data_IF_221917039793
#
_entry.id   IF_221917039793
#
_cell.length_a   1.000
_cell.length_b   1.000
_cell.length_c   1.000
_cell.angle_alpha   90.00
_cell.angle_beta   90.00
_cell.angle_gamma   90.00
#
_symmetry.space_group_name_H-M   'P 1'
#
loop_
_entity.id
_entity.type
_entity.pdbx_description
1 polymer ?
#
# COMPACT_ATOMS: atom_id res chain seq x y z
N UNK A 1 -12.98 17.45 -15.42
CA UNK A 1 -12.26 16.52 -15.11
C UNK A 1 -11.98 15.04 -15.86
N UNK A 2 -11.16 14.27 -16.03
CA UNK A 2 -11.29 13.00 -17.16
C UNK A 2 -12.23 12.65 -16.81
N UNK A 3 -12.73 11.57 -17.81
CA UNK A 3 -13.84 10.43 -17.75
C UNK A 3 -13.13 9.27 -16.67
N UNK A 4 -14.02 8.84 -16.10
CA UNK A 4 -13.74 7.34 -15.27
C UNK A 4 -12.39 6.77 -16.51
N UNK A 5 -13.23 5.98 -17.33
CA UNK A 5 -12.25 5.56 -18.03
C UNK A 5 -10.93 5.90 -18.87
N UNK A 6 -10.90 6.87 -18.47
CA UNK A 6 -9.78 8.36 -18.80
C UNK A 6 -8.77 7.96 -17.41
N UNK A 7 -9.64 7.86 -16.37
CA UNK A 7 -8.79 7.97 -15.12
C UNK A 7 -8.37 6.70 -14.97
N UNK A 8 -8.89 5.57 -15.51
CA UNK A 8 -8.26 3.78 -14.92
C UNK A 8 -7.36 3.61 -16.28
N UNK A 9 -7.36 4.06 -16.97
CA UNK A 9 -6.02 4.10 -18.35
C UNK A 9 -4.99 4.97 -17.83
N UNK A 10 -4.71 6.52 -17.16
CA UNK A 10 -3.79 6.99 -17.07
C UNK A 10 -3.23 6.22 -15.61
N UNK A 11 -3.73 6.17 -14.71
CA UNK A 11 -3.36 5.37 -13.90
C UNK A 11 -2.68 3.54 -14.16
N UNK A 12 -3.74 3.05 -14.88
CA UNK A 12 -2.48 1.78 -15.20
C UNK A 12 -1.40 2.20 -16.43
N UNK A 13 -1.09 3.10 -16.96
CA UNK A 13 0.36 3.58 -17.34
C UNK A 13 1.08 3.93 -16.85
N UNK A 14 0.69 4.48 -15.24
CA UNK A 14 1.59 5.03 -14.45
C UNK A 14 2.08 3.73 -13.43
N UNK A 15 1.28 3.10 -13.09
CA UNK A 15 1.49 1.82 -12.20
C UNK A 15 0.91 0.66 -12.94
N UNK A 16 2.17 -0.16 -13.92
CA UNK A 16 1.65 -1.37 -14.25
C UNK A 16 1.09 -2.91 -14.13
N UNK A 17 1.46 -2.67 -12.48
CA UNK A 17 1.01 -4.11 -11.88
C UNK A 17 -0.52 -3.49 -11.11
N UNK A 18 -1.40 -4.72 -11.85
CA UNK A 18 -2.70 -4.63 -11.33
C UNK A 18 -3.67 -4.25 -12.19
N UNK A 19 -5.43 -4.43 -12.07
CA UNK A 19 -6.06 -4.16 -12.62
C UNK A 19 -6.59 -2.53 -11.60
N UNK A 20 -6.84 -1.89 -12.09
CA UNK A 20 -7.28 0.01 -11.19
C UNK A 20 -9.00 -0.07 -11.89
N UNK A 21 -9.88 0.24 -10.54
CA UNK A 21 -10.80 0.66 -10.99
C UNK A 21 -11.11 1.80 -10.22
N UNK A 22 -11.96 2.69 -10.89
CA UNK A 22 -12.38 4.09 -9.97
C UNK A 22 -14.01 4.14 -9.56
N UNK A 23 -14.07 4.14 -8.56
CA UNK A 23 -15.26 4.57 -8.04
C UNK A 23 -15.92 5.75 -8.17
N UNK A 24 -16.75 6.18 -8.63
CA UNK A 24 -17.02 7.52 -8.55
C UNK A 24 -18.09 8.13 -7.34
N UNK A 25 -18.31 6.82 -6.46
CA UNK A 25 -19.07 7.29 -5.44
C UNK A 25 -18.17 7.48 -4.55
N UNK A 26 -17.23 6.94 -3.97
CA UNK A 26 -16.32 7.59 -3.30
C UNK A 26 -15.20 7.93 -3.40
N UNK A 27 -15.03 7.95 -4.46
CA UNK A 27 -14.17 9.18 -4.94
C UNK A 27 -12.55 8.41 -5.25
N UNK A 28 -12.62 6.96 -5.35
CA UNK A 28 -11.00 6.34 -5.08
C UNK A 28 -10.92 5.36 -5.96
N UNK A 29 -9.84 5.22 -6.48
CA UNK A 29 -8.90 3.68 -6.65
C UNK A 29 -9.36 2.38 -6.10
N UNK A 30 -9.76 1.22 -6.91
CA UNK A 30 -9.47 0.06 -5.71
C UNK A 30 -8.84 -1.04 -7.02
N UNK A 31 -8.17 -1.67 -5.87
CA UNK A 31 -7.54 -2.87 -7.01
C UNK A 31 -7.19 -3.92 -5.96
N UNK A 32 -6.91 -5.09 -6.63
CA UNK A 32 -7.38 -6.59 -6.08
C UNK A 32 -5.77 -7.03 -5.94
N UNK A 33 -4.84 -6.02 -6.67
CA UNK A 33 -3.59 -6.57 -6.71
C UNK A 33 -2.74 -6.89 -4.96
N UNK A 34 -2.35 -7.98 -5.02
CA UNK A 34 -1.91 -8.26 -3.67
C UNK A 34 -0.67 -7.42 -3.23
N UNK A 35 -0.69 -6.95 -2.08
CA UNK A 35 0.30 -5.63 -1.39
C UNK A 35 1.02 -6.95 -0.18
N UNK A 36 2.21 -6.92 0.04
CA UNK A 36 2.65 -7.67 1.00
C UNK A 36 3.59 -6.36 1.71
N UNK A 37 3.41 -5.62 3.02
CA UNK A 37 4.29 -4.81 3.69
C UNK A 37 5.35 -5.55 4.70
N UNK A 38 6.29 -5.91 4.26
CA UNK A 38 7.54 -6.47 5.23
C UNK A 38 7.65 -5.48 6.27
N UNK A 39 7.19 -6.43 7.88
CA UNK A 39 7.58 -4.84 8.76
C UNK A 39 8.63 -6.23 9.46
N UNK A 40 9.83 -5.67 10.40
CA UNK A 40 10.72 -6.61 11.35
C UNK A 40 10.27 -5.83 13.14
N UNK A 41 10.52 -7.11 14.00
CA UNK A 41 10.18 -6.86 15.30
C UNK A 41 11.75 -6.28 15.70
N UNK A 42 11.95 -4.88 15.84
CA UNK A 42 13.25 -4.38 16.78
C UNK A 42 13.10 -4.34 17.64
N UNK A 43 12.54 -4.54 18.58
CA UNK A 43 11.93 -4.87 20.24
C UNK A 43 10.89 -5.24 20.54
N UNK A 44 10.42 -5.96 21.86
CA UNK A 44 9.12 -6.16 22.18
C UNK A 44 8.19 -4.82 21.93
N UNK A 45 6.96 -5.22 20.99
CA UNK A 45 6.19 -4.35 20.61
C UNK A 45 6.74 -2.75 20.10
N UNK A 46 7.38 -2.98 19.58
CA UNK A 46 8.39 -2.02 18.30
C UNK A 46 8.55 -2.51 16.86
N UNK A 47 7.99 -2.43 16.06
CA UNK A 47 8.01 -2.75 14.75
C UNK A 47 8.71 -2.02 14.03
N UNK A 48 9.52 -2.02 13.05
CA UNK A 48 10.10 -1.04 11.85
C UNK A 48 9.18 -1.51 10.47
N UNK A 49 9.54 -0.73 9.08
CA UNK A 49 9.32 -1.42 8.09
C UNK A 49 10.53 -2.37 7.84
N UNK A 50 10.33 -3.32 6.51
CA UNK A 50 11.54 -4.13 6.71
C UNK A 50 12.41 -3.73 5.02
N UNK A 51 13.14 -4.58 4.37
CA UNK A 51 13.77 -4.26 3.15
C UNK A 51 12.65 -3.84 1.85
N UNK A 52 11.30 -4.81 1.66
CA UNK A 52 10.84 -4.62 0.88
C UNK A 52 9.23 -5.04 1.18
N UNK A 53 8.28 -4.10 -0.22
CA UNK A 53 7.00 -4.25 -0.46
C UNK A 53 7.06 -5.31 -1.78
N UNK A 54 6.05 -5.74 -1.68
CA UNK A 54 5.42 -6.50 -2.93
C UNK A 54 3.93 -5.96 -3.34
N UNK A 55 4.42 -6.26 -4.62
CA UNK A 55 3.12 -6.01 -5.74
C UNK A 55 2.95 -6.90 -6.63
N UNK A 56 1.86 -7.48 -6.88
CA UNK A 56 1.52 -8.76 -7.48
C UNK A 56 2.40 -9.46 -7.29
N UNK A 57 3.52 -9.80 -6.75
CA UNK A 57 4.74 -10.39 -6.90
C UNK A 57 5.98 -10.28 -6.80
N UNK A 58 6.13 -8.94 -7.73
CA UNK A 58 6.79 -7.86 -8.17
C UNK A 58 7.67 -7.38 -6.27
N UNK A 59 9.28 -7.75 -6.27
CA UNK A 59 9.81 -6.79 -4.92
C UNK A 59 10.05 -5.69 -5.25
N UNK A 60 9.56 -4.41 -4.64
CA UNK A 60 10.56 -2.95 -4.45
C UNK A 60 10.88 -2.75 -3.22
N UNK A 61 12.38 -2.13 -3.61
CA UNK A 61 13.36 -2.00 -2.24
C UNK A 61 12.87 -0.53 -1.51
N UNK A 62 12.13 -0.97 -0.26
CA UNK A 62 12.73 0.51 -0.01
C UNK A 62 13.24 1.19 0.73
N UNK A 63 13.38 2.48 0.17
CA UNK A 63 14.31 3.49 0.74
C UNK A 63 14.60 3.76 2.14
N UNK A 64 16.12 4.36 2.91
CA UNK A 64 15.73 4.23 4.23
C UNK A 64 14.81 5.37 4.71
N UNK A 65 14.62 6.32 3.77
CA UNK A 65 14.02 7.76 4.18
C UNK A 65 12.56 7.60 3.70
N UNK A 66 11.70 5.67 3.28
CA UNK A 66 10.43 5.77 3.35
C UNK A 66 10.80 5.01 4.43
N UNK A 67 11.40 4.46 5.20
CA UNK A 67 11.04 3.32 6.62
C UNK A 67 10.07 3.94 7.44
N UNK A 68 9.55 3.36 8.14
CA UNK A 68 8.91 4.00 9.81
C UNK A 68 9.15 2.94 10.67
N UNK A 69 8.24 3.52 11.84
CA UNK A 69 8.81 2.68 13.17
C UNK A 69 7.08 2.71 13.33
N UNK A 70 6.87 1.76 13.87
CA UNK A 70 5.05 1.29 14.83
C UNK A 70 5.39 0.78 16.13
N UNK A 71 4.65 0.94 16.87
CA UNK A 71 4.43 0.73 18.12
C UNK A 71 3.09 0.37 18.69
N UNK A 72 3.52 -0.58 19.52
CA UNK A 72 1.84 -1.61 20.01
C UNK A 72 2.32 -3.09 19.60
N UNK A 73 1.13 -3.74 20.10
CA UNK A 73 0.81 -5.37 19.54
C UNK A 73 0.69 -5.09 18.32
N UNK A 74 0.97 -6.66 17.72
CA UNK A 74 1.19 -6.67 15.92
C UNK A 74 0.43 -6.79 15.58
N UNK A 75 -1.24 -7.08 15.76
CA UNK A 75 -2.69 -6.78 15.44
C UNK A 75 -2.96 -5.15 14.75
N UNK A 76 -2.52 -4.62 16.31
CA UNK A 76 -2.62 -3.00 16.06
C UNK A 76 -1.96 -1.87 15.35
N UNK A 77 -0.56 -3.09 15.08
CA UNK A 77 0.41 -2.68 14.51
C UNK A 77 0.08 -2.70 12.50
N UNK A 78 -0.07 -3.89 12.44
CA UNK A 78 -0.71 -3.99 11.39
C UNK A 78 -1.79 -3.48 10.76
N UNK A 79 -2.79 -3.22 11.45
CA UNK A 79 -3.67 -2.26 10.60
C UNK A 79 -3.48 -0.69 10.38
N UNK A 80 -2.63 -0.08 11.23
CA UNK A 80 -1.50 0.88 11.32
C UNK A 80 -1.23 1.24 10.13
N UNK A 81 -0.04 -0.16 10.15
CA UNK A 81 0.53 -0.26 8.37
C UNK A 81 -0.66 0.18 7.23
N UNK A 82 -1.38 -0.95 6.69
CA UNK A 82 -2.43 -0.91 6.17
C UNK A 82 -3.29 1.10 5.85
N UNK A 83 -3.50 1.52 7.17
CA UNK A 83 -4.23 2.88 6.94
C UNK A 83 -3.00 3.88 6.47
N UNK A 84 -1.99 4.01 7.04
CA UNK A 84 -0.77 4.68 6.61
C UNK A 84 -0.80 4.45 5.13
N UNK A 85 -0.30 3.33 4.75
CA UNK A 85 -0.35 2.73 2.99
C UNK A 85 -1.65 3.80 2.34
N UNK A 86 -2.71 3.36 2.83
CA UNK A 86 -3.72 3.90 1.97
C UNK A 86 -3.32 5.88 1.97
N UNK A 87 -3.82 6.29 3.45
CA UNK A 87 -3.61 7.41 3.15
C UNK A 87 -2.00 8.36 2.78
N UNK A 88 -1.09 7.42 2.86
CA UNK A 88 0.18 8.03 2.05
C UNK A 88 -0.46 8.13 0.21
N UNK A 89 -1.17 6.79 -0.06
CA UNK A 89 -1.21 6.17 -1.39
C UNK A 89 -2.31 7.04 -2.36
N UNK A 90 -1.75 7.84 -3.04
CA UNK A 90 -2.75 8.91 -4.25
C UNK A 90 -2.19 8.67 -5.12
N UNK A 91 -3.25 8.58 -6.43
CA UNK A 91 -3.01 9.32 -7.76
C UNK A 91 -4.07 10.14 -8.22
N UNK A 92 -2.60 11.33 -8.67
CA UNK A 92 -3.64 12.50 -8.65
C UNK A 92 -3.82 12.83 -7.06
N UNK A 93 -5.44 13.24 -7.05
CA UNK A 93 -6.27 13.53 -5.48
C UNK A 93 -6.71 12.59 -4.91
N UNK A 94 -6.99 11.38 -5.26
CA UNK A 94 -8.20 10.34 -5.50
C UNK A 94 -6.69 9.48 -4.41
N UNK A 95 -7.52 8.78 -3.36
CA UNK A 95 -6.78 7.41 -2.73
C UNK A 95 -6.67 6.10 -3.45
N UNK A 96 -5.35 5.57 -3.65
CA UNK A 96 -5.68 4.20 -4.20
C UNK A 96 -5.83 3.28 -3.24
N UNK A 97 -7.00 2.44 -2.60
CA UNK A 97 -7.12 1.07 -1.78
C UNK A 97 -6.27 -0.38 -2.78
N UNK A 98 -5.51 -0.79 -2.18
CA UNK A 98 -5.18 -2.17 -2.58
C UNK A 98 -6.11 -2.70 -1.41
N UNK A 99 -7.50 -3.74 -2.07
CA UNK A 99 -8.18 -4.36 -1.29
C UNK A 99 -7.32 -5.88 -0.63
N UNK A 100 -6.31 -6.45 -1.64
CA UNK A 100 -5.73 -7.42 -0.48
C UNK A 100 -4.05 -6.88 -0.45
N UNK A 101 -4.13 -6.34 0.95
CA UNK A 101 -3.11 -5.94 1.23
C UNK A 101 -3.07 -7.07 2.75
N UNK A 102 -1.79 -7.26 3.25
CA UNK A 102 -0.96 -7.76 4.57
C UNK A 102 0.53 -7.23 4.98
N UNK A 103 0.61 -7.79 6.15
CA UNK A 103 1.64 -7.02 6.69
C UNK A 103 2.31 -8.71 7.00
N UNK A 104 3.37 -8.50 6.47
CA UNK A 104 4.39 -9.80 7.01
C UNK A 104 5.33 -9.50 8.25
N UNK A 105 5.28 -9.93 9.00
CA UNK A 105 6.45 -10.19 10.08
C UNK A 105 8.02 -11.11 9.44
N UNK A 106 8.95 -10.55 9.36
CA UNK A 106 9.96 -10.81 8.66
C UNK A 106 11.29 -11.41 10.11
N UNK A 107 11.97 -12.16 9.90
CA UNK A 107 12.86 -13.24 10.91
C UNK A 107 14.30 -12.53 10.63
#
# INVERSE_FOLDING_TARGET
>A
MPSKDELELLIAGERPVGEFLFDEENQCFTTDTEVIYEIIEAAENVFCSGEYIYFGGYAYSMEDHEKKTWFGPLEAVAEQVAQDYIDENHFMDFPVIYTSFRVELVV
#
